data_IF_891168728449
#
_entry.id   IF_891168728449
#
_cell.length_a   1.000
_cell.length_b   1.000
_cell.length_c   1.000
_cell.angle_alpha   90.00
_cell.angle_beta   90.00
_cell.angle_gamma   90.00
#
_symmetry.space_group_name_H-M   'P 1'
#
loop_
_entity.id
_entity.type
_entity.pdbx_description
1 polymer ?
#
# COMPACT_ATOMS: atom_id res chain seq x y z
N UNK A 1 2.86 -14.94 8.14
CA UNK A 1 1.64 -14.08 9.15
C UNK A 1 0.31 -14.04 8.82
N UNK A 2 -0.68 -14.23 8.41
CA UNK A 2 -1.97 -14.40 7.73
C UNK A 2 -2.70 -13.06 8.82
N UNK A 3 -2.98 -12.03 8.11
CA UNK A 3 -3.98 -11.09 8.41
C UNK A 3 -2.36 -9.54 9.30
N UNK A 4 -3.58 -9.37 10.09
CA UNK A 4 -2.63 -7.70 10.96
C UNK A 4 -3.40 -7.64 11.91
N UNK A 5 -3.38 -6.90 13.39
CA UNK A 5 -4.05 -6.45 14.42
C UNK A 5 -3.86 -5.16 14.42
N UNK A 6 -4.49 -4.50 13.91
CA UNK A 6 -4.86 -2.31 14.27
C UNK A 6 -5.38 -2.61 16.01
N UNK A 7 -4.48 -1.98 16.46
CA UNK A 7 -4.37 -1.58 17.72
C UNK A 7 -4.58 -0.09 18.39
N UNK A 8 -5.87 -0.42 19.06
CA UNK A 8 -6.56 1.36 20.18
C UNK A 8 -5.93 1.61 21.36
N UNK A 9 -5.77 2.94 21.56
CA UNK A 9 -5.17 3.64 23.23
C UNK A 9 -6.85 4.04 23.16
N UNK A 10 -7.48 4.23 22.71
CA UNK A 10 -8.52 5.88 22.74
C UNK A 10 -9.94 4.76 22.62
N UNK A 11 -10.72 4.85 23.51
CA UNK A 11 -12.04 3.55 23.66
C UNK A 11 -12.91 4.18 22.70
N UNK A 12 -12.39 5.51 22.24
CA UNK A 12 -13.75 6.21 21.40
C UNK A 12 -13.40 5.95 19.76
N UNK A 13 -11.94 5.74 19.32
CA UNK A 13 -11.41 5.49 18.47
C UNK A 13 -11.73 3.89 17.84
N UNK A 14 -11.83 3.08 19.08
CA UNK A 14 -11.92 1.62 18.88
C UNK A 14 -13.28 1.42 18.86
N UNK A 15 -14.66 2.36 19.41
CA UNK A 15 -15.50 2.02 19.17
C UNK A 15 -16.00 2.33 17.48
N UNK A 16 -15.71 3.80 17.26
CA UNK A 16 -15.86 3.96 15.55
C UNK A 16 -15.02 2.59 14.93
N UNK A 17 -14.06 2.40 14.81
CA UNK A 17 -13.29 1.25 14.34
C UNK A 17 -14.03 -0.03 14.55
N UNK A 18 -15.20 -0.13 15.16
CA UNK A 18 -16.10 -1.77 15.38
C UNK A 18 -16.95 -1.24 14.52
N UNK A 19 -17.80 -0.22 14.55
CA UNK A 19 -18.76 0.23 13.98
C UNK A 19 -17.99 -0.29 11.71
N UNK A 20 -17.16 0.51 11.60
CA UNK A 20 -16.43 0.16 10.61
C UNK A 20 -16.29 -1.25 10.09
N UNK A 21 -15.28 -1.64 10.72
CA UNK A 21 -15.39 -3.13 10.51
C UNK A 21 -16.52 -4.06 10.42
N UNK A 22 -17.57 -4.13 11.03
CA UNK A 22 -18.86 -4.43 10.34
C UNK A 22 -19.82 -4.04 9.45
N UNK A 23 -19.29 -2.82 9.18
CA UNK A 23 -19.75 -2.05 7.97
C UNK A 23 -19.49 -2.82 6.84
N UNK A 24 -18.07 -3.26 6.55
CA UNK A 24 -17.16 -3.70 5.59
C UNK A 24 -17.06 -5.32 5.55
N UNK A 25 -18.03 -6.14 6.22
CA UNK A 25 -18.72 -7.23 6.30
C UNK A 25 -19.18 -7.47 4.93
N UNK A 26 -20.29 -6.36 4.46
CA UNK A 26 -20.57 -6.79 3.12
C UNK A 26 -19.98 -6.88 2.24
N UNK A 27 -18.84 -6.80 1.99
CA UNK A 27 -17.42 -6.86 1.33
C UNK A 27 -16.96 -8.40 1.50
N UNK A 28 -17.26 -9.15 2.28
CA UNK A 28 -16.84 -10.48 2.49
C UNK A 28 -15.47 -9.96 3.38
N UNK A 29 -15.03 -9.00 4.04
CA UNK A 29 -14.28 -9.17 4.27
C UNK A 29 -13.98 -9.72 6.39
N UNK A 30 -12.98 -10.87 6.57
CA UNK A 30 -12.99 -11.54 7.65
C UNK A 30 -12.37 -10.49 8.57
N UNK A 31 -12.98 -10.48 9.89
CA UNK A 31 -11.87 -9.97 10.90
C UNK A 31 -12.85 -10.61 12.42
N UNK A 32 -11.80 -10.20 13.27
CA UNK A 32 -12.13 -10.37 14.57
C UNK A 32 -11.77 -9.59 15.73
N UNK A 33 -13.11 -9.22 16.21
CA UNK A 33 -12.88 -7.82 17.62
C UNK A 33 -12.16 -8.70 18.93
N UNK A 34 -11.32 -8.24 19.47
CA UNK A 34 -10.49 -8.49 20.43
C UNK A 34 -10.29 -6.78 20.97
N UNK A 35 -10.98 -7.68 22.36
CA UNK A 35 -11.21 -6.67 23.66
C UNK A 35 -9.78 -6.69 24.38
N UNK A 36 -9.54 -5.51 25.17
CA UNK A 36 -8.08 -5.70 26.00
C UNK A 36 -7.59 -7.17 26.58
N UNK A 37 -8.70 -7.81 27.21
CA UNK A 37 -8.31 -9.06 27.48
C UNK A 37 -7.62 -10.19 26.76
N UNK A 38 -8.47 -10.29 25.64
CA UNK A 38 -8.16 -10.83 24.47
C UNK A 38 -7.32 -10.74 23.92
N UNK A 39 -7.06 -9.29 23.21
CA UNK A 39 -5.67 -9.18 22.43
C UNK A 39 -4.51 -9.31 23.35
N UNK A 40 -4.34 -8.80 24.89
CA UNK A 40 -3.41 -9.18 26.12
C UNK A 40 -2.69 -10.50 25.79
N UNK A 41 -3.72 -11.65 25.84
CA UNK A 41 -3.99 -12.77 25.56
C UNK A 41 -3.22 -13.61 24.27
N UNK A 42 -2.98 -12.47 23.36
CA UNK A 42 -3.19 -13.74 21.75
C UNK A 42 -1.25 -12.40 21.95
N UNK A 43 -1.04 -10.82 22.31
CA UNK A 43 0.09 -10.39 22.21
C UNK A 43 0.29 -9.85 23.73
N UNK A 44 1.24 -10.50 24.24
CA UNK A 44 1.57 -10.71 25.64
C UNK A 44 2.98 -9.37 25.87
N UNK A 45 3.31 -8.67 24.60
CA UNK A 45 4.31 -8.16 24.60
C UNK A 45 3.75 -6.38 24.56
N UNK A 46 2.58 -6.33 24.37
CA UNK A 46 1.42 -5.23 24.08
C UNK A 46 1.63 -4.41 25.60
N UNK A 47 1.55 -3.44 25.72
CA UNK A 47 1.46 -2.31 27.36
C UNK A 47 -0.05 -2.49 27.27
N UNK A 48 -0.11 -2.47 28.72
CA UNK A 48 -1.61 -2.17 29.36
C UNK A 48 -2.35 -1.22 29.00
N UNK A 49 -2.06 0.28 27.81
CA UNK A 49 -2.70 0.66 27.48
C UNK A 49 -3.38 1.04 26.57
N UNK A 50 -3.57 -0.27 25.97
CA UNK A 50 -4.17 -0.80 24.59
C UNK A 50 -5.42 -1.33 25.18
N UNK A 51 -6.67 -0.80 24.64
CA UNK A 51 -7.98 -0.83 24.68
C UNK A 51 -8.60 -2.19 24.02
N UNK A 52 -8.31 -2.12 23.17
CA UNK A 52 -8.22 -3.53 22.33
C UNK A 52 -7.80 -3.24 20.85
N UNK A 53 -8.23 -4.37 20.02
CA UNK A 53 -7.51 -4.13 18.56
C UNK A 53 -9.13 -4.89 17.56
N UNK A 54 -8.36 -4.89 16.32
CA UNK A 54 -9.81 -5.76 15.23
C UNK A 54 -8.17 -6.47 14.83
N UNK A 55 -8.11 -7.80 13.93
CA UNK A 55 -7.54 -8.45 13.73
C UNK A 55 -8.16 -9.10 12.28
N UNK A 56 -7.72 -8.25 11.02
CA UNK A 56 -8.26 -8.68 9.62
C UNK A 56 -7.50 -9.83 9.41
N UNK A 57 -8.27 -10.54 8.97
CA UNK A 57 -7.74 -12.14 8.81
C UNK A 57 -7.31 -12.46 7.27
N UNK A 58 -8.13 -11.89 6.45
CA UNK A 58 -7.58 -12.07 4.54
C UNK A 58 -6.32 -10.97 4.78
N UNK A 59 -6.06 -9.96 5.53
CA UNK A 59 -4.86 -9.35 4.81
C UNK A 59 -3.69 -10.55 4.50
N UNK A 60 -2.52 -10.03 3.61
CA UNK A 60 -1.38 -10.41 3.29
C UNK A 60 -0.61 -9.66 3.67
N UNK A 61 0.88 -9.85 4.34
CA UNK A 61 1.82 -9.01 4.57
C UNK A 61 3.07 -9.60 3.41
N UNK A 62 3.92 -8.73 3.47
CA UNK A 62 4.68 -8.56 2.64
C UNK A 62 5.93 -8.60 3.10
N UNK A 63 7.02 -9.26 3.60
CA UNK A 63 8.14 -8.95 4.34
C UNK A 63 9.31 -8.15 3.94
N UNK A 64 9.13 -8.07 2.00
CA UNK A 64 10.25 -7.82 1.30
C UNK A 64 9.77 -6.77 0.13
N UNK A 65 8.91 -5.76 0.54
CA UNK A 65 7.82 -5.32 -0.87
C UNK A 65 8.64 -5.28 -1.80
N UNK A 66 10.09 -4.59 -1.42
CA UNK A 66 11.05 -4.09 -2.96
C UNK A 66 11.67 -5.06 -3.30
N UNK A 67 11.79 -6.20 -2.99
CA UNK A 67 12.23 -7.55 -3.19
C UNK A 67 10.82 -7.68 -4.59
N UNK A 68 9.76 -7.64 -3.85
CA UNK A 68 8.73 -8.59 -4.54
C UNK A 68 8.21 -7.57 -5.96
N UNK A 69 8.88 -6.29 -5.79
CA UNK A 69 8.72 -4.92 -7.12
C UNK A 69 10.22 -5.44 -8.43
N UNK A 70 10.80 -5.87 -7.57
CA UNK A 70 11.85 -6.18 -8.31
C UNK A 70 11.96 -7.14 -9.17
N UNK A 71 11.32 -8.34 -8.35
CA UNK A 71 10.59 -9.75 -8.57
C UNK A 71 9.58 -9.55 -10.08
N UNK A 72 8.64 -8.35 -10.44
CA UNK A 72 8.23 -8.24 -10.97
C UNK A 72 8.76 -7.76 -12.26
N UNK A 73 9.49 -6.87 -12.27
CA UNK A 73 10.62 -6.01 -12.91
C UNK A 73 11.70 -7.21 -14.03
N UNK A 74 11.24 -8.02 -13.29
CA UNK A 74 12.64 -9.18 -13.80
C UNK A 74 11.43 -10.05 -14.54
N UNK A 75 10.53 -10.35 -13.95
CA UNK A 75 9.59 -11.55 -14.52
C UNK A 75 9.29 -10.57 -15.71
N UNK A 76 8.74 -9.27 -16.04
CA UNK A 76 8.67 -8.83 -17.10
C UNK A 76 9.72 -8.72 -17.97
N UNK A 77 10.57 -8.33 -17.72
CA UNK A 77 11.77 -8.55 -18.39
C UNK A 77 12.04 -9.83 -19.54
N UNK A 78 12.19 -10.70 -18.62
CA UNK A 78 12.14 -12.05 -19.04
C UNK A 78 11.11 -12.48 -20.02
N UNK A 79 9.97 -11.80 -20.01
CA UNK A 79 8.65 -11.81 -21.24
C UNK A 79 8.86 -11.23 -22.17
N UNK A 80 10.07 -10.71 -22.29
CA UNK A 80 10.29 -9.48 -23.60
C UNK A 80 9.44 -7.83 -23.38
N UNK A 81 9.41 -7.65 -22.39
CA UNK A 81 9.26 -6.22 -21.97
C UNK A 81 10.91 -5.36 -22.11
N UNK A 82 10.08 -4.53 -21.93
CA UNK A 82 11.84 -3.37 -21.65
C UNK A 82 11.53 -2.37 -20.59
N UNK A 83 12.63 -1.81 -19.24
CA UNK A 83 12.54 -1.37 -18.17
C UNK A 83 14.08 0.00 -18.85
N UNK A 84 13.06 1.30 -19.32
CA UNK A 84 13.25 2.22 -18.94
C UNK A 84 13.64 3.18 -18.22
N UNK A 85 14.34 3.94 -18.10
CA UNK A 85 14.48 5.56 -17.17
C UNK A 85 14.20 6.73 -18.26
N UNK A 86 12.87 7.11 -18.11
CA UNK A 86 12.20 8.48 -19.15
C UNK A 86 11.79 9.67 -18.04
N UNK A 87 11.38 10.63 -18.41
CA UNK A 87 10.60 11.81 -17.45
C UNK A 87 9.05 11.60 -17.77
N UNK A 88 8.68 11.18 -17.16
CA UNK A 88 6.76 11.19 -17.14
C UNK A 88 6.31 12.59 -17.60
N UNK A 89 6.70 13.46 -17.17
CA UNK A 89 6.73 14.65 -17.83
C UNK A 89 6.25 15.03 -19.07
N UNK A 90 7.49 14.25 -20.08
CA UNK A 90 7.25 14.55 -21.17
C UNK A 90 6.55 13.71 -22.13
N UNK A 91 5.61 13.32 -21.13
CA UNK A 91 4.46 12.47 -22.26
C UNK A 91 3.70 13.71 -22.92
N UNK A 92 3.25 13.22 -24.01
CA UNK A 92 2.59 14.18 -24.98
C UNK A 92 1.72 13.06 -25.96
N UNK A 93 0.96 13.72 -26.75
CA UNK A 93 0.55 13.12 -28.20
C UNK A 93 1.71 13.59 -29.49
N UNK A 94 1.86 13.02 -30.17
CA UNK A 94 2.47 13.10 -31.69
C UNK A 94 1.99 12.29 -32.66
N UNK A 95 1.45 12.68 -33.42
CA UNK A 95 1.21 12.00 -34.98
C UNK A 95 -0.24 10.90 -34.27
N UNK A 96 -0.65 11.13 -33.67
CA UNK A 96 -2.17 9.96 -33.05
C UNK A 96 -0.97 8.89 -31.87
N UNK A 97 0.05 9.08 -31.57
CA UNK A 97 0.80 8.16 -30.94
C UNK A 97 0.45 8.81 -29.41
N UNK A 98 1.30 8.25 -28.54
CA UNK A 98 1.88 8.31 -26.92
C UNK A 98 3.10 8.36 -27.15
N UNK A 99 3.79 10.15 -26.81
CA UNK A 99 5.59 9.32 -26.73
C UNK A 99 5.66 10.25 -25.53
N UNK A 100 6.94 9.72 -25.20
CA UNK A 100 7.72 9.96 -23.79
C UNK A 100 9.25 9.95 -23.83
N UNK A 101 9.90 10.70 -23.19
CA UNK A 101 11.18 10.67 -23.38
C UNK A 101 12.50 10.03 -22.75
N UNK A 102 13.07 9.11 -22.96
CA UNK A 102 13.84 8.23 -22.38
C UNK A 102 15.31 8.68 -22.40
N UNK A 103 15.69 8.11 -21.80
CA UNK A 103 17.44 7.93 -21.33
C UNK A 103 17.73 7.87 -22.97
N UNK A 104 17.58 6.89 -23.58
CA UNK A 104 17.68 6.39 -25.17
C UNK A 104 16.90 6.73 -25.66
N UNK A 105 16.24 7.79 -26.14
CA UNK A 105 15.58 9.10 -26.96
C UNK A 105 14.04 8.85 -26.68
N UNK A 106 13.28 9.07 -27.34
CA UNK A 106 11.88 9.22 -27.29
C UNK A 106 11.67 7.73 -27.95
N UNK A 107 10.01 7.43 -26.75
CA UNK A 107 9.33 6.15 -27.02
C UNK A 107 8.56 6.56 -27.22
N UNK A 108 7.52 5.46 -28.08
CA UNK A 108 6.57 5.89 -28.83
C UNK A 108 5.72 4.37 -28.60
N UNK A 109 4.24 4.83 -28.11
CA UNK A 109 3.23 3.86 -27.99
C UNK A 109 1.94 3.91 -28.58
N UNK A 110 0.60 3.10 -28.51
CA UNK A 110 -0.45 3.54 -28.89
C UNK A 110 -1.42 3.71 -27.83
N UNK A 111 -1.00 3.27 -27.08
CA UNK A 111 -1.47 3.14 -25.48
C UNK A 111 -0.69 3.22 -24.70
N UNK A 112 -0.75 4.31 -23.49
CA UNK A 112 0.01 4.23 -22.20
C UNK A 112 -0.80 4.12 -21.12
N UNK A 113 0.07 3.62 -19.77
CA UNK A 113 -0.62 3.51 -18.54
C UNK A 113 -0.22 4.13 -17.75
N UNK A 114 -0.51 5.47 -17.34
CA UNK A 114 0.07 6.04 -15.79
C UNK A 114 0.01 5.25 -14.26
N UNK A 115 1.02 5.14 -13.73
CA UNK A 115 1.04 4.07 -12.69
C UNK A 115 2.23 5.23 -11.88
N UNK A 116 1.80 6.42 -11.72
CA UNK A 116 3.12 7.06 -10.84
C UNK A 116 2.98 7.57 -9.58
N UNK A 117 1.83 7.08 -8.88
CA UNK A 117 0.96 7.05 -7.49
C UNK A 117 0.87 8.42 -7.26
N UNK A 118 1.07 9.36 -6.34
CA UNK A 118 0.95 10.71 -6.07
C UNK A 118 1.00 11.51 -7.09
N UNK A 119 2.37 11.47 -8.41
CA UNK A 119 2.62 12.28 -9.08
C UNK A 119 1.76 12.02 -10.27
N UNK A 120 0.54 10.94 -10.22
CA UNK A 120 -0.48 10.76 -11.29
C UNK A 120 -1.19 12.27 -11.48
N UNK A 121 -1.38 12.98 -10.55
CA UNK A 121 -1.91 14.04 -10.39
C UNK A 121 -1.69 14.84 -11.43
N UNK A 122 -0.18 15.48 -10.95
CA UNK A 122 0.44 16.27 -11.89
C UNK A 122 0.64 16.07 -13.84
N UNK A 123 0.62 14.80 -14.11
CA UNK A 123 0.44 14.42 -15.22
C UNK A 123 -1.00 14.49 -15.34
N UNK A 124 -1.55 13.93 -14.98
CA UNK A 124 -3.38 14.39 -15.44
C UNK A 124 -3.54 15.82 -15.59
N UNK A 125 -3.16 16.67 -14.72
CA UNK A 125 -3.49 18.13 -14.67
C UNK A 125 -3.18 18.36 -16.63
N UNK A 126 -1.58 18.28 -16.66
CA UNK A 126 -1.14 18.59 -17.86
C UNK A 126 -1.93 18.24 -18.98
N UNK A 127 -2.72 16.97 -18.79
CA UNK A 127 -3.40 16.39 -20.07
C UNK A 127 -4.80 17.01 -20.01
N UNK A 128 -5.04 17.70 -19.20
CA UNK A 128 -6.52 18.74 -19.00
C UNK A 128 -7.63 17.78 -18.12
N UNK A 129 -6.99 16.77 -17.21
CA UNK A 129 -7.59 16.01 -16.28
C UNK A 129 -7.98 15.97 -14.67
N UNK A 130 -8.31 16.50 -14.14
CA UNK A 130 -8.30 16.33 -12.60
C UNK A 130 -8.43 15.25 -11.87
N UNK A 131 -7.84 14.87 -11.21
CA UNK A 131 -8.34 13.82 -10.44
C UNK A 131 -7.77 14.15 -9.02
N UNK A 132 -8.66 13.96 -8.19
CA UNK A 132 -8.49 14.27 -6.62
C UNK A 132 -7.82 13.23 -5.73
N UNK A 133 -6.61 13.46 -5.82
CA UNK A 133 -4.88 12.62 -4.98
C UNK A 133 -4.92 13.33 -4.42
N UNK A 134 -4.97 12.57 -2.77
CA UNK A 134 -4.01 12.92 -2.06
C UNK A 134 -2.92 12.74 -1.61
N UNK A 135 -1.56 13.56 -1.13
CA UNK A 135 -0.55 12.54 -0.77
C UNK A 135 -0.17 12.57 0.64
N UNK A 136 -0.40 11.36 1.14
CA UNK A 136 -0.60 10.90 2.41
C UNK A 136 1.50 10.22 2.51
N UNK A 137 2.07 10.66 3.55
CA UNK A 137 3.22 10.35 3.77
C UNK A 137 3.12 9.25 5.45
N UNK A 138 3.38 8.03 4.94
CA UNK A 138 3.65 7.24 6.04
C UNK A 138 5.01 6.91 6.16
N UNK A 139 5.21 6.88 7.81
CA UNK A 139 6.72 6.73 8.18
C UNK A 139 6.54 5.28 9.00
N UNK A 140 7.89 4.71 9.00
CA UNK A 140 7.89 3.55 9.93
C UNK A 140 9.23 3.28 10.66
N UNK A 141 9.42 2.65 11.54
CA UNK A 141 10.95 2.55 12.64
C UNK A 141 10.67 1.06 12.30
N UNK A 142 11.85 0.25 12.16
CA UNK A 142 12.42 -0.94 12.26
C UNK A 142 12.59 -1.23 13.79
N UNK A 143 12.34 -2.10 14.71
CA UNK A 143 12.82 -2.04 15.84
C UNK A 143 13.51 -3.53 16.36
N UNK A 144 14.73 -4.00 16.64
CA UNK A 144 14.85 -5.03 17.43
C UNK A 144 13.99 -5.42 18.41
N UNK A 145 13.78 -6.36 18.52
CA UNK A 145 13.33 -7.41 19.45
C UNK A 145 14.00 -6.97 20.97
N UNK A 146 13.66 -7.02 21.98
CA UNK A 146 14.35 -6.53 22.90
C UNK A 146 13.93 -8.31 23.97
N UNK A 147 15.12 -8.70 24.42
CA UNK A 147 15.20 -10.40 24.82
C UNK A 147 14.43 -11.42 24.21
N UNK A 148 15.03 -11.64 23.16
CA UNK A 148 14.17 -12.38 22.31
C UNK A 148 12.52 -12.42 21.95
N UNK A 149 12.08 -11.01 22.25
CA UNK A 149 10.67 -11.28 22.50
C UNK A 149 9.73 -11.19 20.77
N UNK A 150 9.07 -12.51 20.49
CA UNK A 150 8.42 -12.59 19.19
C UNK A 150 6.88 -12.40 19.57
N UNK A 151 6.56 -11.46 18.29
CA UNK A 151 4.94 -11.48 18.20
C UNK A 151 4.71 -12.50 16.96
N UNK A 152 3.72 -13.15 17.56
CA UNK A 152 2.39 -13.84 17.18
C UNK A 152 1.89 -13.75 15.56
#
# INVERSE_FOLDING_TARGET
>A
AKGWIEVFRDPALFEQAKADAKGLSRYGLQFEILECGQLQAREHQLDASVVGGIHWLDPKTVNNPGALTRGYATLFMQRGGQFLHGDARSLRQVDGQWQVDSRRGPITANEVVACLGPQSADLFSGLGYQIPLAIKRGYHMHYSTRDGAQLE
#
